data_IF_241082706422
#
_entry.id   IF_241082706422
#
_cell.length_a   1.000
_cell.length_b   1.000
_cell.length_c   1.000
_cell.angle_alpha   90.00
_cell.angle_beta   90.00
_cell.angle_gamma   90.00
#
_symmetry.space_group_name_H-M   'P 1'
#
loop_
_entity.id
_entity.type
_entity.pdbx_description
1 polymer ?
#
# COMPACT_ATOMS: atom_id res chain seq x y z
N UNK A 1 0.45 2.83 20.12
CA UNK A 1 1.18 1.67 19.27
C UNK A 1 2.57 1.68 18.77
N UNK A 2 3.09 2.80 17.73
CA UNK A 2 3.99 2.91 17.22
C UNK A 2 4.94 3.37 18.08
N UNK A 3 5.09 4.16 19.27
CA UNK A 3 6.08 4.22 20.33
C UNK A 3 6.50 2.54 21.00
N UNK A 4 5.50 2.26 21.59
CA UNK A 4 5.61 0.74 21.93
C UNK A 4 6.64 -0.52 20.51
N UNK A 5 6.20 0.06 19.77
CA UNK A 5 6.88 -1.03 18.68
C UNK A 5 8.63 -0.50 18.34
N UNK A 6 8.42 1.23 18.41
CA UNK A 6 9.61 1.46 18.28
C UNK A 6 10.58 0.95 19.75
N UNK A 7 10.10 1.38 20.86
CA UNK A 7 10.69 0.50 21.97
C UNK A 7 11.17 -0.54 22.13
N UNK A 8 10.43 -1.60 21.63
CA UNK A 8 10.72 -3.26 21.57
C UNK A 8 11.33 -3.55 20.72
N UNK A 9 11.39 -2.97 19.17
CA UNK A 9 12.72 -3.29 18.23
C UNK A 9 12.57 -4.55 18.03
N UNK A 10 10.99 -5.24 17.30
CA UNK A 10 11.23 -6.39 17.00
C UNK A 10 11.66 -6.97 15.98
N UNK A 11 12.32 -6.01 15.05
CA UNK A 11 13.18 -6.34 14.35
C UNK A 11 14.47 -6.95 14.67
N UNK A 12 14.99 -6.63 15.86
CA UNK A 12 15.95 -7.56 16.75
C UNK A 12 15.75 -8.55 17.08
N UNK A 13 14.06 -8.68 17.81
CA UNK A 13 14.56 -9.66 18.32
C UNK A 13 14.50 -10.77 17.61
N UNK A 14 13.62 -10.62 16.25
CA UNK A 14 13.58 -11.82 15.42
C UNK A 14 15.41 -12.88 14.99
N UNK A 15 16.34 -12.16 15.09
CA UNK A 15 17.56 -12.02 14.79
C UNK A 15 18.15 -12.83 15.80
N UNK A 16 17.78 -12.66 17.13
CA UNK A 16 17.72 -13.40 18.26
C UNK A 16 17.69 -14.88 18.68
N UNK A 17 18.66 -16.13 19.09
CA UNK A 17 18.28 -17.46 18.51
C UNK A 17 17.11 -18.05 20.14
N UNK A 18 17.72 -16.88 21.21
CA UNK A 18 16.96 -17.69 22.03
C UNK A 18 15.29 -17.54 22.48
N UNK A 19 14.92 -18.84 23.49
CA UNK A 19 13.50 -18.77 24.08
C UNK A 19 12.61 -17.48 24.47
N UNK A 20 13.13 -16.67 24.56
CA UNK A 20 12.97 -16.04 25.77
C UNK A 20 12.45 -14.53 24.41
N UNK A 21 13.40 -14.28 23.68
CA UNK A 21 13.50 -13.08 22.57
C UNK A 21 12.39 -13.68 21.94
N UNK A 22 11.93 -15.28 21.56
CA UNK A 22 10.63 -15.34 20.98
C UNK A 22 9.68 -15.73 21.35
N UNK A 23 9.42 -15.26 22.83
CA UNK A 23 8.63 -14.95 23.55
C UNK A 23 7.83 -13.92 23.51
N UNK A 24 8.99 -12.70 23.91
CA UNK A 24 8.86 -11.52 23.78
C UNK A 24 8.09 -10.95 22.31
N UNK A 25 8.84 -11.42 21.17
CA UNK A 25 8.76 -11.24 19.92
C UNK A 25 7.67 -11.02 19.64
N UNK A 26 6.45 -12.77 20.00
CA UNK A 26 5.39 -13.19 20.37
C UNK A 26 4.20 -12.34 20.87
N UNK A 27 4.71 -12.04 22.02
CA UNK A 27 3.97 -11.46 22.62
C UNK A 27 3.47 -9.27 22.24
N UNK A 28 5.00 -9.28 21.79
CA UNK A 28 5.08 -7.33 21.36
C UNK A 28 4.17 -7.00 19.68
N UNK A 29 4.25 -8.59 18.88
CA UNK A 29 3.29 -8.79 18.07
C UNK A 29 1.97 -8.69 18.26
N UNK A 30 1.57 -9.83 19.23
CA UNK A 30 0.03 -9.90 20.03
C UNK A 30 -0.59 -8.51 20.05
N UNK A 31 0.37 -7.74 20.82
CA UNK A 31 -0.39 -6.37 21.83
C UNK A 31 -0.35 -5.53 20.50
N UNK A 32 0.21 -5.49 19.43
CA UNK A 32 0.13 -4.35 18.39
C UNK A 32 -1.24 -5.26 17.41
N UNK A 33 -1.35 -6.46 16.96
CA UNK A 33 -2.32 -6.99 16.58
C UNK A 33 -3.98 -6.71 17.49
N UNK A 34 -3.97 -6.75 18.92
CA UNK A 34 -4.70 -6.86 19.29
C UNK A 34 -5.11 -5.17 19.58
N UNK A 35 -4.35 -4.18 19.46
CA UNK A 35 -4.52 -3.24 19.56
C UNK A 35 -5.22 -2.30 18.25
N UNK A 36 -4.79 -3.30 16.87
CA UNK A 36 -4.88 -2.31 15.63
C UNK A 36 -6.68 -3.11 15.02
N UNK A 37 -6.79 -4.39 16.32
CA UNK A 37 -8.07 -5.24 16.36
C UNK A 37 -9.47 -4.05 16.50
N UNK A 38 -9.17 -3.60 18.13
CA UNK A 38 -9.71 -2.88 18.98
C UNK A 38 -10.47 -1.59 18.27
N UNK A 39 -8.95 -0.89 17.74
CA UNK A 39 -8.87 0.42 17.04
C UNK A 39 -10.04 0.15 15.64
N UNK A 40 -9.72 -1.14 14.98
CA UNK A 40 -10.13 -0.91 13.61
C UNK A 40 -12.22 -1.01 13.64
N UNK A 41 -12.38 -1.56 15.04
CA UNK A 41 -13.77 -2.18 15.42
C UNK A 41 -14.55 -1.02 15.69
N UNK A 42 -13.68 0.44 16.85
CA UNK A 42 -13.72 1.68 16.76
C UNK A 42 -14.35 2.46 15.67
N UNK A 43 -13.42 2.40 14.37
CA UNK A 43 -13.23 3.10 13.11
C UNK A 43 -14.06 2.75 12.30
N UNK A 44 -15.18 1.94 12.65
CA UNK A 44 -16.13 1.03 11.57
C UNK A 44 -17.30 2.22 11.37
N UNK A 45 -17.31 3.36 11.93
CA UNK A 45 -18.88 4.33 12.07
C UNK A 45 -17.82 5.65 11.08
N UNK A 46 -16.45 5.84 11.57
CA UNK A 46 -15.95 6.93 10.99
C UNK A 46 -15.80 6.69 9.41
N UNK A 47 -14.99 5.43 9.37
CA UNK A 47 -14.42 4.64 7.73
C UNK A 47 -14.48 3.08 7.95
N UNK A 48 -15.91 3.38 7.57
CA UNK A 48 -16.52 1.94 7.24
C UNK A 48 -15.76 0.88 6.79
N UNK A 49 -15.16 1.65 5.32
CA UNK A 49 -14.44 0.78 4.58
C UNK A 49 -12.99 0.07 4.79
N UNK A 50 -12.33 1.45 5.34
CA UNK A 50 -10.88 0.86 5.51
C UNK A 50 -10.83 -0.01 6.77
N UNK A 51 -11.65 0.70 7.74
CA UNK A 51 -11.65 -0.06 9.01
C UNK A 51 -11.98 -2.07 8.21
N UNK A 52 -13.25 -1.90 7.87
CA UNK A 52 -13.29 -3.16 7.00
C UNK A 52 -12.68 -4.39 6.27
N UNK A 53 -11.75 -3.63 5.82
CA UNK A 53 -10.04 -4.25 5.28
C UNK A 53 -9.22 -4.68 6.19
N UNK A 54 -9.02 -3.93 7.33
CA UNK A 54 -8.36 -4.35 8.05
C UNK A 54 -8.32 -5.21 8.76
N UNK A 55 -9.77 -5.44 9.44
CA UNK A 55 -10.53 -6.66 10.11
C UNK A 55 -10.31 -7.41 9.37
N UNK A 56 -10.24 -7.13 8.11
CA UNK A 56 -10.45 -8.67 6.85
C UNK A 56 -8.67 -8.88 7.06
N UNK A 57 -7.95 -8.29 7.13
CA UNK A 57 -6.33 -8.91 6.99
C UNK A 57 -5.72 -9.61 8.44
N UNK A 58 -6.94 -8.76 9.05
CA UNK A 58 -6.54 -9.65 10.92
C UNK A 58 -7.45 -11.01 11.13
N UNK A 59 -8.24 -10.92 9.80
CA UNK A 59 -9.02 -12.36 10.27
C UNK A 59 -10.11 -12.32 11.02
N UNK A 60 -10.50 -10.86 11.41
CA UNK A 60 -11.73 -10.98 12.37
C UNK A 60 -12.98 -11.60 11.69
N UNK A 61 -13.84 -12.11 12.28
CA UNK A 61 -14.42 -12.56 11.50
C UNK A 61 -16.26 -11.58 11.61
N UNK A 62 -17.17 -11.32 10.81
CA UNK A 62 -17.92 -10.28 10.77
C UNK A 62 -18.70 -10.15 11.80
N UNK A 63 -19.46 -10.84 12.58
CA UNK A 63 -19.70 -10.71 13.48
C UNK A 63 -19.08 -10.59 15.16
N UNK A 64 -18.06 -10.81 15.18
CA UNK A 64 -17.28 -9.89 16.18
C UNK A 64 -16.65 -8.15 15.80
N UNK A 65 -17.30 -7.94 15.20
CA UNK A 65 -16.55 -6.60 15.10
C UNK A 65 -17.83 -5.36 15.80
N UNK A 66 -18.65 -6.16 16.51
CA UNK A 66 -19.54 -5.09 17.31
C UNK A 66 -18.42 -4.78 18.38
N UNK A 67 -18.89 -3.41 19.38
CA UNK A 67 -18.14 -2.80 20.08
C UNK A 67 -17.95 -3.62 21.66
N UNK A 68 -18.66 -4.38 21.81
CA UNK A 68 -18.59 -5.57 22.63
C UNK A 68 -17.43 -6.34 22.66
N UNK A 69 -16.93 -6.72 20.95
CA UNK A 69 -15.57 -7.41 20.75
C UNK A 69 -14.31 -6.42 20.84
N UNK A 70 -14.06 -4.71 21.01
CA UNK A 70 -13.49 -3.81 21.34
C UNK A 70 -13.11 -4.06 22.37
N UNK A 71 -12.66 -5.17 23.50
CA UNK A 71 -12.25 -5.64 24.52
C UNK A 71 -11.04 -6.63 24.24
N UNK A 72 -10.09 -6.00 24.72
CA UNK A 72 -8.39 -6.84 24.86
C UNK A 72 -8.50 -8.01 25.33
N UNK A 73 -8.31 -9.03 24.18
CA UNK A 73 -8.16 -10.53 24.53
C UNK A 73 -9.82 -10.87 24.59
N UNK A 74 -10.71 -10.63 23.93
CA UNK A 74 -11.94 -10.82 23.76
C UNK A 74 -12.30 -11.84 22.35
N UNK A 75 -11.85 -11.76 21.74
CA UNK A 75 -11.34 -12.22 20.18
C UNK A 75 -10.28 -13.64 20.06
N UNK A 76 -10.28 -14.87 20.28
CA UNK A 76 -9.34 -15.64 20.51
C UNK A 76 -9.03 -16.33 19.13
N UNK A 77 -10.18 -16.37 18.11
CA UNK A 77 -9.77 -16.89 16.65
C UNK A 77 -9.79 -15.97 15.66
N UNK A 78 -9.21 -14.77 16.06
CA UNK A 78 -8.52 -13.71 15.39
C UNK A 78 -7.09 -14.07 14.78
N UNK A 79 -6.63 -13.66 13.53
CA UNK A 79 -5.47 -13.63 13.74
C UNK A 79 -4.79 -15.42 12.75
N UNK A 80 -5.69 -16.14 12.66
CA UNK A 80 -5.31 -18.02 12.81
C UNK A 80 -5.45 -17.93 10.73
N UNK A 81 -5.62 -16.85 9.82
CA UNK A 81 -5.21 -16.92 8.25
C UNK A 81 -5.48 -15.79 7.30
N UNK A 82 -3.90 -14.83 7.62
CA UNK A 82 -3.70 -14.13 7.30
C UNK A 82 -4.23 -14.11 5.71
N UNK A 83 -5.29 -13.53 5.36
CA UNK A 83 -5.60 -13.62 3.67
C UNK A 83 -4.66 -12.33 2.81
N UNK A 84 -3.28 -12.06 3.43
CA UNK A 84 -2.32 -11.39 2.95
C UNK A 84 -2.04 -12.38 2.05
N UNK A 85 -2.29 -11.96 0.25
CA UNK A 85 -2.24 -12.36 -0.84
C UNK A 85 -0.45 -12.59 -0.88
N UNK A 86 0.36 -13.73 -1.63
CA UNK A 86 1.35 -14.62 -1.41
C UNK A 86 2.38 -13.59 -0.65
N UNK A 87 3.02 -14.12 0.31
CA UNK A 87 3.58 -13.72 1.52
C UNK A 87 5.54 -13.14 0.59
N UNK A 88 5.74 -13.47 -0.89
CA UNK A 88 6.71 -12.75 -1.51
C UNK A 88 6.64 -11.54 -2.15
N UNK A 89 5.16 -11.13 -2.39
CA UNK A 89 4.69 -10.28 -3.35
C UNK A 89 4.79 -9.05 -2.53
N UNK A 90 5.70 -7.79 -2.83
CA UNK A 90 5.81 -6.42 -2.02
C UNK A 90 4.69 -6.22 -2.82
N UNK A 91 4.01 -5.49 -1.25
CA UNK A 91 2.57 -4.58 -1.77
C UNK A 91 3.30 -3.47 -2.32
N UNK A 92 2.56 -2.99 -3.39
CA UNK A 92 2.99 -1.47 -4.10
C UNK A 92 2.61 -0.89 -3.02
N UNK A 93 3.26 0.30 -3.36
CA UNK A 93 2.32 1.42 -2.68
C UNK A 93 1.50 2.15 -2.63
N UNK A 94 0.72 2.06 -3.79
CA UNK A 94 -0.85 2.05 -3.81
C UNK A 94 -1.54 0.93 -3.47
N UNK A 95 -1.46 -0.08 -3.24
CA UNK A 95 -1.92 -1.11 -2.57
C UNK A 95 -2.09 -1.26 -1.38
N UNK A 96 -1.83 -0.43 -0.51
CA UNK A 96 -1.50 0.05 0.80
C UNK A 96 -2.87 0.45 1.31
N UNK A 97 -3.71 -0.14 2.30
CA UNK A 97 -4.28 0.26 3.10
C UNK A 97 -4.92 2.01 3.05
N UNK A 98 -3.85 2.95 3.34
CA UNK A 98 -4.12 4.44 2.99
C UNK A 98 -3.00 4.75 1.89
N UNK A 99 -3.32 4.53 1.09
CA UNK A 99 -2.12 5.63 -0.31
C UNK A 99 -2.53 6.77 -0.37
N UNK A 100 -0.88 7.06 -0.72
CA UNK A 100 -0.52 8.73 -0.71
C UNK A 100 -1.63 9.20 -1.07
N UNK A 101 -2.11 10.64 -1.13
CA UNK A 101 -2.76 11.78 -1.84
C UNK A 101 -1.35 11.82 -3.39
N UNK A 102 -2.36 12.03 -4.68
CA UNK A 102 -1.85 12.48 -5.72
C UNK A 102 -1.44 13.95 -5.49
N UNK A 103 0.23 14.19 -5.73
CA UNK A 103 0.51 15.27 -5.81
C UNK A 103 0.13 15.76 -6.81
N UNK A 104 -0.37 17.35 -6.76
CA UNK A 104 -1.00 18.50 -7.71
C UNK A 104 0.73 18.39 -9.64
N UNK A 105 2.06 17.99 -8.70
CA UNK A 105 3.16 17.15 -9.49
C UNK A 105 2.97 15.80 -10.05
N UNK A 106 1.75 15.26 -9.51
CA UNK A 106 1.67 13.92 -10.46
C UNK A 106 0.82 14.44 -11.97
N UNK A 107 1.45 14.77 -12.74
CA UNK A 107 0.66 15.47 -13.75
C UNK A 107 0.27 13.75 -14.64
N UNK A 108 -1.45 13.78 -14.41
CA UNK A 108 -2.32 13.70 -15.32
C UNK A 108 -1.20 11.40 -15.28
N UNK A 109 -2.31 11.00 -14.67
CA UNK A 109 -1.87 9.80 -14.94
C UNK A 109 -2.09 8.76 -16.36
N UNK A 110 -3.37 9.90 -17.12
CA UNK A 110 -3.44 9.97 -19.03
C UNK A 110 -1.73 10.12 -19.78
N UNK A 111 -1.25 11.28 -19.14
CA UNK A 111 0.16 11.37 -19.73
C UNK A 111 1.14 10.31 -19.75
N UNK A 112 1.36 10.04 -17.73
CA UNK A 112 2.02 8.90 -18.08
C UNK A 112 1.76 7.57 -18.32
N UNK A 113 0.52 7.08 -18.57
CA UNK A 113 0.15 6.12 -19.18
C UNK A 113 0.68 6.06 -20.82
N UNK A 114 0.17 7.39 -21.26
CA UNK A 114 0.36 7.50 -22.51
C UNK A 114 2.33 6.94 -23.08
N UNK A 115 3.24 7.43 -21.68
CA UNK A 115 4.18 8.03 -22.01
C UNK A 115 4.99 6.63 -22.03
N UNK A 116 4.63 5.76 -20.79
CA UNK A 116 4.98 3.86 -20.95
C UNK A 116 4.76 3.94 -21.91
N UNK A 117 4.00 4.03 -22.70
CA UNK A 117 3.57 3.21 -23.64
C UNK A 117 4.23 4.15 -25.23
N UNK A 118 4.90 5.19 -24.98
CA UNK A 118 5.32 5.80 -26.21
C UNK A 118 7.14 5.69 -25.93
N UNK A 119 7.34 5.52 -25.00
CA UNK A 119 9.13 5.92 -24.67
C UNK A 119 9.56 4.73 -24.34
N UNK A 120 8.58 3.45 -24.32
CA UNK A 120 9.21 2.19 -23.57
C UNK A 120 10.41 1.02 -24.55
N UNK A 121 10.26 2.17 -25.76
CA UNK A 121 11.99 1.79 -26.43
C UNK A 121 13.30 2.33 -26.82
N UNK A 122 12.95 3.16 -26.04
CA UNK A 122 13.88 4.52 -25.29
C UNK A 122 14.60 4.12 -24.03
N UNK A 123 13.71 4.06 -22.91
CA UNK A 123 14.15 3.70 -21.80
C UNK A 123 13.09 3.49 -20.72
N UNK A 124 13.09 2.67 -19.69
CA UNK A 124 12.02 1.85 -18.76
C UNK A 124 11.87 2.41 -17.65
N UNK A 125 13.24 3.26 -17.09
CA UNK A 125 13.32 4.04 -16.12
C UNK A 125 12.47 5.33 -15.88
N UNK A 126 11.29 5.85 -14.79
CA UNK A 126 10.24 6.48 -15.08
C UNK A 126 10.92 8.11 -15.42
N UNK A 127 12.27 8.64 -14.34
CA UNK A 127 12.81 9.64 -14.44
C UNK A 127 13.45 10.04 -15.59
N UNK A 128 13.88 9.18 -16.57
CA UNK A 128 14.65 9.16 -17.22
C UNK A 128 13.27 9.78 -18.51
N UNK A 129 11.93 8.82 -18.70
CA UNK A 129 11.24 8.65 -19.65
C UNK A 129 10.85 10.87 -19.10
N UNK A 130 10.27 11.11 -17.90
CA UNK A 130 9.43 12.57 -17.93
C UNK A 130 11.13 13.70 -18.15
N UNK A 131 12.38 13.24 -18.07
CA UNK A 131 13.16 14.21 -18.31
C UNK A 131 12.83 13.86 -19.82
N UNK A 132 12.99 13.02 -20.44
CA UNK A 132 12.68 13.00 -22.63
C UNK A 132 11.00 13.82 -22.87
N UNK A 133 10.22 14.01 -22.16
CA UNK A 133 8.86 14.44 -22.19
C UNK A 133 9.42 15.84 -22.02
N UNK A 134 9.94 16.53 -20.51
CA UNK A 134 10.48 17.58 -20.97
C UNK A 134 10.80 18.47 -21.81
N UNK A 135 11.75 17.54 -21.87
CA UNK A 135 12.68 18.21 -23.05
C UNK A 135 11.81 17.82 -24.28
N UNK A 136 11.13 17.08 -24.97
CA UNK A 136 10.02 17.19 -25.98
C UNK A 136 9.72 18.48 -26.58
N UNK A 137 8.68 19.24 -25.17
CA UNK A 137 7.83 19.99 -24.40
C UNK A 137 8.80 21.41 -25.10
N UNK A 138 9.53 21.55 -24.42
CA UNK A 138 10.80 22.55 -24.14
C UNK A 138 10.98 22.49 -25.95
N UNK A 139 11.06 21.87 -26.65
CA UNK A 139 11.40 22.02 -28.28
C UNK A 139 10.24 22.16 -29.30
N UNK A 140 9.19 21.31 -28.68
CA UNK A 140 8.49 21.39 -29.98
C UNK A 140 6.48 22.00 -29.34
N UNK A 141 6.73 22.05 -28.03
CA UNK A 141 5.40 23.13 -27.13
C UNK A 141 5.16 22.18 -26.41
N UNK A 142 3.78 22.18 -25.22
CA UNK A 142 3.16 20.97 -24.75
C UNK A 142 1.84 20.61 -25.81
N UNK A 143 1.50 21.27 -26.44
CA UNK A 143 0.74 20.74 -27.37
C UNK A 143 0.50 19.95 -28.34
N UNK A 144 1.76 20.32 -29.23
CA UNK A 144 2.13 19.43 -29.93
C UNK A 144 2.39 18.22 -29.58
N UNK A 145 3.29 18.70 -28.78
CA UNK A 145 3.47 16.71 -28.17
C UNK A 145 2.63 16.07 -27.72
N UNK A 146 1.40 16.65 -26.98
CA UNK A 146 0.26 15.93 -27.20
C UNK A 146 -0.45 15.43 -28.21
N UNK A 147 -0.01 15.58 -29.16
CA UNK A 147 -0.93 15.41 -30.07
C UNK A 147 -0.28 14.30 -31.30
N UNK A 148 1.46 14.44 -31.07
CA UNK A 148 1.94 13.56 -31.48
C UNK A 148 1.76 12.37 -30.50
N UNK A 149 1.92 12.65 -29.03
CA UNK A 149 1.78 11.14 -28.47
C UNK A 149 0.24 10.33 -28.74
N UNK A 150 -0.57 11.57 -28.71
CA UNK A 150 -1.80 11.06 -29.13
C UNK A 150 -1.82 10.11 -30.76
N UNK A 151 -1.56 10.75 -31.55
CA UNK A 151 -1.32 9.83 -33.04
C UNK A 151 -0.28 8.76 -32.96
N UNK A 152 0.66 8.82 -32.41
CA UNK A 152 1.18 7.20 -31.91
C UNK A 152 0.84 5.89 -31.01
N UNK A 153 -0.12 6.60 -29.82
CA UNK A 153 -1.11 5.62 -29.27
C UNK A 153 -1.87 5.39 -30.00
N UNK A 154 -2.75 5.86 -31.05
CA UNK A 154 -3.47 5.82 -31.68
C UNK A 154 -3.02 4.71 -32.80
N UNK A 155 -1.76 4.73 -33.67
CA UNK A 155 -1.40 4.15 -34.57
C UNK A 155 -0.72 2.13 -33.87
N UNK A 156 -0.50 2.31 -32.72
CA UNK A 156 -0.16 1.42 -31.83
C UNK A 156 -0.81 0.26 -31.65
N UNK A 157 -2.29 0.74 -31.30
CA UNK A 157 -3.38 -0.16 -30.72
C UNK A 157 -4.45 -0.32 -32.12
N UNK A 158 -4.09 0.20 -33.10
CA UNK A 158 -4.22 -0.54 -34.66
C UNK A 158 -3.32 -1.37 -34.92
N UNK A 159 -2.14 -1.95 -34.39
CA UNK A 159 -1.60 -2.98 -34.62
C UNK A 159 -1.68 -4.24 -33.82
#
# INVERSE_FOLDING_TARGET
TNRYVADTKPWDLVKSPDAESRLLLNLVIYNCAEALRIAGILLQPIMPTKAGLLLNELGVAQDRRSVEFAVKGKDADYGTEAKTGNPAARTKKWDTIFPPTPNASDSDVEVMEQLRFALRDKTRNQMNQMAELLAMEARMGEEAVAQMLAELHAARKAS
#
